data_IF_213444204584
#
_entry.id   IF_213444204584
#
_cell.length_a   1.000
_cell.length_b   1.000
_cell.length_c   1.000
_cell.angle_alpha   90.00
_cell.angle_beta   90.00
_cell.angle_gamma   90.00
#
_symmetry.space_group_name_H-M   'P 1'
#
loop_
_entity.id
_entity.type
_entity.pdbx_description
1 polymer ?
2 non-polymer ?
3 non-polymer ?
4 water ?
#
# COMPACT_ATOMS: atom_id res chain seq x y z
N UNK A 15 32.84 12.69 -0.09
CA UNK A 15 32.63 11.22 -0.08
C UNK A 15 31.99 10.80 -1.38
N UNK A 16 32.42 9.67 -1.89
CA UNK A 16 32.38 9.36 -3.30
C UNK A 16 31.48 8.12 -3.51
N UNK A 17 30.82 7.98 -4.67
CA UNK A 17 29.94 6.80 -4.83
C UNK A 17 30.56 5.47 -4.37
N UNK A 18 31.84 5.24 -4.70
CA UNK A 18 32.48 3.96 -4.35
C UNK A 18 32.78 3.81 -2.85
N UNK A 19 32.65 4.90 -2.09
CA UNK A 19 32.80 4.89 -0.62
C UNK A 19 31.48 4.95 0.20
N UNK A 20 30.34 5.05 -0.48
CA UNK A 20 29.05 5.16 0.20
C UNK A 20 28.82 4.00 1.16
N UNK A 21 28.99 2.76 0.69
CA UNK A 21 28.69 1.58 1.50
C UNK A 21 29.63 1.47 2.72
N UNK A 22 30.90 1.81 2.52
CA UNK A 22 31.88 1.82 3.59
C UNK A 22 31.50 2.83 4.71
N UNK A 23 31.14 4.06 4.32
CA UNK A 23 30.75 5.12 5.25
C UNK A 23 29.51 4.73 6.04
N UNK A 24 28.47 4.24 5.35
CA UNK A 24 27.23 3.86 6.02
C UNK A 24 27.45 2.67 6.95
N UNK A 25 28.30 1.74 6.49
CA UNK A 25 28.57 0.50 7.24
C UNK A 25 29.24 0.72 8.59
N UNK A 26 29.87 1.86 8.78
CA UNK A 26 30.40 2.22 10.12
C UNK A 26 29.28 2.47 11.15
N UNK A 27 28.08 2.85 10.67
CA UNK A 27 27.00 3.29 11.56
C UNK A 27 25.73 2.43 11.51
N UNK A 28 25.53 1.68 10.42
CA UNK A 28 24.28 0.97 10.19
C UNK A 28 24.55 -0.38 9.60
N UNK A 29 23.53 -1.22 9.70
CA UNK A 29 23.49 -2.47 8.95
C UNK A 29 23.26 -2.14 7.47
N UNK A 30 24.19 -2.54 6.60
CA UNK A 30 24.04 -2.17 5.19
C UNK A 30 23.55 -3.36 4.35
N UNK A 31 22.25 -3.62 4.40
CA UNK A 31 21.71 -4.80 3.75
C UNK A 31 20.90 -4.49 2.46
N UNK A 32 20.99 -3.26 1.96
CA UNK A 32 20.26 -2.87 0.76
C UNK A 32 20.98 -3.25 -0.53
N UNK A 33 20.64 -2.58 -1.63
CA UNK A 33 21.16 -2.94 -2.95
C UNK A 33 22.63 -2.59 -3.10
N UNK A 34 23.33 -3.30 -4.00
CA UNK A 34 24.76 -3.07 -4.23
C UNK A 34 25.05 -1.85 -5.06
N UNK A 35 24.01 -1.12 -5.46
CA UNK A 35 24.24 0.04 -6.29
C UNK A 35 24.26 1.30 -5.46
N UNK A 36 24.68 2.40 -6.08
CA UNK A 36 24.53 3.67 -5.46
C UNK A 36 23.67 4.50 -6.40
N UNK A 37 22.55 5.02 -5.89
CA UNK A 37 21.60 5.73 -6.74
C UNK A 37 22.15 7.06 -7.24
N UNK A 38 22.16 7.21 -8.55
CA UNK A 38 22.43 8.49 -9.14
C UNK A 38 21.11 9.30 -9.21
N UNK A 39 21.02 10.35 -8.40
CA UNK A 39 19.79 11.11 -8.21
C UNK A 39 19.48 11.94 -9.43
N UNK A 40 20.51 12.27 -10.19
CA UNK A 40 20.37 13.14 -11.34
C UNK A 40 20.11 12.41 -12.67
N UNK A 41 20.82 11.31 -12.89
CA UNK A 41 20.78 10.61 -14.17
C UNK A 41 19.68 9.56 -14.26
N UNK A 42 19.18 9.11 -13.11
CA UNK A 42 18.01 8.21 -13.07
C UNK A 42 16.79 8.90 -13.67
N UNK A 43 15.89 8.14 -14.28
CA UNK A 43 14.72 8.79 -14.91
C UNK A 43 13.73 7.79 -15.44
N UNK A 44 12.45 8.07 -15.20
CA UNK A 44 11.39 7.23 -15.73
C UNK A 44 11.47 5.84 -15.11
N UNK A 45 11.51 4.79 -15.93
CA UNK A 45 11.52 3.42 -15.42
C UNK A 45 12.94 2.86 -15.16
N UNK A 46 13.94 3.75 -15.14
CA UNK A 46 15.34 3.37 -15.02
C UNK A 46 16.06 4.01 -13.82
N UNK A 47 16.67 3.16 -12.98
CA UNK A 47 17.63 3.63 -11.98
C UNK A 47 19.06 3.57 -12.53
N UNK A 48 19.89 4.57 -12.23
CA UNK A 48 21.28 4.57 -12.70
C UNK A 48 22.18 4.30 -11.49
N UNK A 49 23.07 3.32 -11.62
CA UNK A 49 24.08 3.06 -10.62
C UNK A 49 25.21 4.07 -10.80
N UNK A 50 25.40 4.94 -9.81
CA UNK A 50 26.47 5.93 -9.85
C UNK A 50 27.89 5.33 -9.94
N UNK A 51 28.09 4.11 -9.44
CA UNK A 51 29.41 3.45 -9.48
C UNK A 51 29.79 3.03 -10.92
N UNK A 52 28.91 2.31 -11.62
CA UNK A 52 29.20 1.81 -12.99
C UNK A 52 28.57 2.61 -14.14
N UNK A 53 27.46 3.31 -13.88
CA UNK A 53 26.69 3.89 -14.95
C UNK A 53 25.71 2.88 -15.56
N UNK A 54 25.64 1.67 -15.04
CA UNK A 54 24.67 0.69 -15.56
C UNK A 54 23.24 1.16 -15.24
N UNK A 55 22.34 0.99 -16.20
CA UNK A 55 20.93 1.33 -16.05
C UNK A 55 20.15 0.08 -15.63
N UNK A 56 19.25 0.24 -14.66
CA UNK A 56 18.45 -0.86 -14.13
C UNK A 56 16.97 -0.60 -14.41
N UNK A 57 16.31 -1.58 -15.01
CA UNK A 57 14.88 -1.50 -15.25
C UNK A 57 14.14 -1.67 -13.91
N UNK A 58 13.33 -0.68 -13.58
CA UNK A 58 12.77 -0.57 -12.24
C UNK A 58 11.31 -1.05 -12.19
N UNK A 59 11.11 -2.28 -11.72
CA UNK A 59 9.75 -2.77 -11.39
C UNK A 59 9.59 -2.87 -9.87
N UNK A 60 10.25 -1.96 -9.15
CA UNK A 60 10.28 -2.01 -7.68
C UNK A 60 9.83 -0.67 -7.08
N UNK A 61 10.20 0.44 -7.74
CA UNK A 61 9.69 1.80 -7.48
C UNK A 61 9.72 2.21 -5.99
N UNK A 62 10.87 1.98 -5.35
CA UNK A 62 11.06 2.28 -3.91
C UNK A 62 9.96 1.61 -3.08
N UNK A 63 9.78 0.31 -3.32
CA UNK A 63 8.70 -0.52 -2.75
C UNK A 63 7.32 0.08 -3.04
N UNK A 64 7.01 0.30 -4.32
CA UNK A 64 5.73 0.79 -4.78
C UNK A 64 5.36 2.22 -4.31
N UNK A 65 6.35 3.04 -3.91
CA UNK A 65 6.08 4.37 -3.38
C UNK A 65 6.29 5.50 -4.41
N UNK A 66 6.73 5.15 -5.62
CA UNK A 66 6.92 6.13 -6.68
C UNK A 66 5.90 5.95 -7.79
N UNK A 67 5.01 6.91 -7.99
CA UNK A 67 3.96 6.82 -9.00
C UNK A 67 4.45 7.07 -10.45
N UNK A 68 5.31 8.08 -10.61
CA UNK A 68 5.77 8.48 -11.93
C UNK A 68 7.21 8.02 -12.25
N UNK A 69 7.88 7.29 -11.35
CA UNK A 69 9.30 6.96 -11.53
C UNK A 69 10.21 8.13 -11.15
N UNK A 70 11.49 8.01 -11.49
CA UNK A 70 12.50 9.03 -11.14
C UNK A 70 12.46 10.26 -12.05
N UNK A 71 12.62 11.42 -11.44
CA UNK A 71 12.80 12.67 -12.21
C UNK A 71 11.82 12.80 -13.38
N UNK A 72 10.50 12.76 -13.09
CA UNK A 72 9.55 12.87 -14.20
C UNK A 72 9.64 14.25 -14.88
N UNK A 73 9.60 14.28 -16.23
CA UNK A 73 9.72 15.52 -16.99
C UNK A 73 8.76 16.62 -16.56
N UNK A 74 7.52 16.28 -16.22
CA UNK A 74 6.54 17.30 -15.79
C UNK A 74 7.00 18.03 -14.53
N UNK A 75 7.84 17.39 -13.74
CA UNK A 75 8.39 18.00 -12.52
C UNK A 75 9.72 18.70 -12.81
N UNK A 76 10.60 18.02 -13.49
CA UNK A 76 11.97 18.49 -13.76
C UNK A 76 12.00 19.73 -14.68
N UNK A 77 11.08 19.80 -15.65
CA UNK A 77 11.08 20.93 -16.61
C UNK A 77 10.23 22.12 -16.18
N UNK A 78 9.52 22.00 -15.07
CA UNK A 78 8.57 23.02 -14.65
C UNK A 78 9.28 24.04 -13.75
N UNK A 79 9.69 25.17 -14.33
CA UNK A 79 10.47 26.15 -13.55
C UNK A 79 9.70 26.80 -12.41
N UNK A 80 8.39 26.94 -12.55
CA UNK A 80 7.52 27.50 -11.48
C UNK A 80 7.40 26.55 -10.31
N UNK A 81 7.25 25.26 -10.62
CA UNK A 81 7.20 24.22 -9.61
C UNK A 81 8.54 24.16 -8.85
N UNK A 82 9.67 24.25 -9.57
CA UNK A 82 10.98 24.32 -8.91
C UNK A 82 11.02 25.33 -7.80
N UNK A 83 10.51 26.54 -8.06
CA UNK A 83 10.44 27.62 -7.07
C UNK A 83 9.53 27.27 -5.89
N UNK A 84 8.40 26.62 -6.16
CA UNK A 84 7.47 26.23 -5.10
C UNK A 84 8.07 25.14 -4.23
N UNK A 85 8.67 24.15 -4.87
CA UNK A 85 9.33 23.05 -4.17
C UNK A 85 10.50 23.56 -3.31
N UNK A 86 11.33 24.41 -3.87
CA UNK A 86 12.45 24.99 -3.12
C UNK A 86 11.99 25.77 -1.87
N UNK A 87 10.94 26.59 -2.03
CA UNK A 87 10.34 27.32 -0.92
C UNK A 87 9.91 26.36 0.18
N UNK A 88 9.33 25.23 -0.21
CA UNK A 88 8.87 24.26 0.77
C UNK A 88 10.04 23.51 1.40
N UNK A 89 11.05 23.16 0.58
CA UNK A 89 12.15 22.28 1.01
C UNK A 89 13.15 22.93 1.99
N UNK A 90 13.26 24.26 1.94
CA UNK A 90 14.24 24.96 2.76
C UNK A 90 13.94 24.88 4.25
N UNK A 91 12.66 24.81 4.59
CA UNK A 91 12.24 24.76 5.99
C UNK A 91 11.36 23.56 6.21
N UNK A 92 10.95 23.34 7.44
CA UNK A 92 10.00 22.26 7.71
C UNK A 92 8.99 22.74 8.75
N UNK A 93 7.94 23.44 8.30
CA UNK A 93 6.94 23.95 9.26
C UNK A 93 6.14 22.85 9.94
N UNK A 94 5.63 23.13 11.13
CA UNK A 94 4.65 22.22 11.73
C UNK A 94 3.26 22.57 11.15
N UNK A 95 2.84 21.82 10.13
CA UNK A 95 1.54 22.04 9.49
C UNK A 95 0.34 21.82 10.43
N UNK A 96 0.60 21.15 11.55
CA UNK A 96 -0.39 20.96 12.63
C UNK A 96 -0.90 22.27 13.18
N UNK A 97 -0.01 23.27 13.24
CA UNK A 97 -0.17 24.55 13.96
C UNK A 97 -0.21 25.71 13.00
N UNK A 98 0.59 25.61 11.94
CA UNK A 98 0.82 26.76 11.05
C UNK A 98 0.50 26.43 9.60
N UNK A 99 -0.49 27.11 9.03
CA UNK A 99 -0.98 26.80 7.69
C UNK A 99 -0.30 27.65 6.66
N UNK A 100 -0.28 27.18 5.42
CA UNK A 100 0.34 27.90 4.34
C UNK A 100 -0.48 27.70 3.09
N UNK A 101 -0.22 28.53 2.09
CA UNK A 101 -0.85 28.38 0.78
C UNK A 101 -0.44 27.04 0.13
N UNK A 102 0.85 26.70 0.25
CA UNK A 102 1.39 25.44 -0.27
C UNK A 102 0.61 24.23 0.26
N UNK A 103 0.36 24.22 1.57
CA UNK A 103 -0.43 23.19 2.20
C UNK A 103 -1.87 23.15 1.68
N UNK A 104 -2.54 24.32 1.62
CA UNK A 104 -3.94 24.40 1.18
C UNK A 104 -4.10 23.92 -0.26
N UNK A 105 -3.17 24.27 -1.14
CA UNK A 105 -3.21 23.78 -2.53
C UNK A 105 -3.05 22.27 -2.59
N UNK A 106 -2.18 21.68 -1.76
CA UNK A 106 -2.08 20.25 -1.71
C UNK A 106 -3.42 19.60 -1.31
N UNK A 107 -4.03 20.13 -0.24
CA UNK A 107 -5.24 19.53 0.33
C UNK A 107 -6.41 19.61 -0.65
N UNK A 108 -6.57 20.74 -1.34
CA UNK A 108 -7.67 20.81 -2.30
C UNK A 108 -7.43 19.95 -3.52
N UNK A 109 -6.17 19.81 -3.95
CA UNK A 109 -5.96 18.89 -5.06
C UNK A 109 -6.06 17.42 -4.66
N UNK A 110 -5.64 17.06 -3.44
CA UNK A 110 -5.85 15.71 -2.93
C UNK A 110 -7.35 15.39 -2.92
N UNK A 111 -8.15 16.30 -2.34
CA UNK A 111 -9.62 16.12 -2.30
C UNK A 111 -10.20 15.97 -3.74
N UNK A 112 -9.74 16.81 -4.67
CA UNK A 112 -10.27 16.75 -6.05
C UNK A 112 -9.92 15.45 -6.76
N UNK A 113 -8.67 15.00 -6.65
CA UNK A 113 -8.20 13.88 -7.47
C UNK A 113 -8.47 12.53 -6.81
N UNK A 114 -8.28 12.43 -5.50
CA UNK A 114 -8.45 11.16 -4.80
C UNK A 114 -9.62 11.14 -3.85
N UNK A 115 -10.28 12.27 -3.65
CA UNK A 115 -11.38 12.34 -2.69
C UNK A 115 -12.59 11.44 -2.97
N UNK A 116 -13.28 11.05 -1.91
CA UNK A 116 -14.53 10.32 -1.99
C UNK A 116 -15.56 11.17 -1.21
N UNK A 117 -16.72 11.50 -1.82
CA UNK A 117 -17.67 12.40 -1.17
C UNK A 117 -18.23 11.86 0.19
N UNK A 118 -18.18 10.56 0.40
CA UNK A 118 -18.61 9.98 1.68
C UNK A 118 -17.55 10.11 2.78
N UNK A 119 -16.30 10.43 2.39
CA UNK A 119 -15.17 10.46 3.34
C UNK A 119 -14.48 11.85 3.33
N UNK A 120 -15.17 12.87 3.86
CA UNK A 120 -14.66 14.24 3.75
C UNK A 120 -13.54 14.64 4.73
N UNK A 121 -13.33 13.88 5.81
CA UNK A 121 -12.34 14.21 6.84
C UNK A 121 -10.97 13.69 6.44
N UNK A 122 -10.02 14.61 6.36
CA UNK A 122 -8.65 14.26 5.99
C UNK A 122 -7.73 14.52 7.17
N UNK A 123 -6.72 13.67 7.34
CA UNK A 123 -5.73 13.85 8.38
C UNK A 123 -4.41 13.36 7.81
N UNK A 124 -3.34 14.15 7.97
CA UNK A 124 -2.03 13.75 7.41
C UNK A 124 -0.98 13.54 8.50
N UNK A 125 -0.01 12.69 8.19
CA UNK A 125 1.02 12.31 9.14
C UNK A 125 2.22 11.77 8.30
N UNK A 126 3.41 11.77 8.88
CA UNK A 126 4.54 11.08 8.23
C UNK A 126 4.49 9.58 8.59
N UNK A 127 4.47 8.72 7.57
CA UNK A 127 4.67 7.27 7.80
C UNK A 127 3.40 6.47 7.62
N UNK A 128 3.52 5.34 6.90
CA UNK A 128 2.40 4.45 6.61
C UNK A 128 1.84 3.75 7.83
N UNK A 129 2.72 3.27 8.71
CA UNK A 129 2.25 2.59 9.94
C UNK A 129 1.43 3.59 10.79
N UNK A 130 1.88 4.83 10.86
CA UNK A 130 1.16 5.82 11.65
C UNK A 130 -0.16 6.25 11.01
N UNK A 131 -0.25 6.20 9.68
CA UNK A 131 -1.55 6.38 8.99
C UNK A 131 -2.54 5.31 9.44
N UNK A 132 -2.11 4.05 9.43
CA UNK A 132 -2.97 2.97 9.90
C UNK A 132 -3.32 3.14 11.36
N UNK A 133 -2.33 3.52 12.19
CA UNK A 133 -2.61 3.72 13.60
C UNK A 133 -3.66 4.80 13.89
N UNK A 134 -3.64 5.87 13.11
CA UNK A 134 -4.63 6.91 13.31
C UNK A 134 -6.03 6.49 12.89
N UNK A 135 -6.09 5.64 11.87
CA UNK A 135 -7.34 5.00 11.48
C UNK A 135 -7.85 4.16 12.65
N UNK A 136 -6.96 3.38 13.28
CA UNK A 136 -7.33 2.56 14.42
C UNK A 136 -7.81 3.43 15.58
N UNK A 137 -7.06 4.50 15.89
CA UNK A 137 -7.42 5.41 16.98
C UNK A 137 -8.81 6.02 16.76
N UNK A 138 -9.10 6.43 15.52
CA UNK A 138 -10.44 6.92 15.18
C UNK A 138 -11.49 5.87 15.53
N UNK A 139 -11.24 4.60 15.20
CA UNK A 139 -12.19 3.53 15.44
C UNK A 139 -12.37 3.23 16.92
N UNK A 140 -11.27 3.22 17.69
CA UNK A 140 -11.34 2.95 19.14
C UNK A 140 -12.19 4.04 19.81
N UNK A 141 -11.91 5.30 19.47
CA UNK A 141 -12.65 6.41 20.05
C UNK A 141 -14.14 6.30 19.66
N UNK A 142 -14.40 6.03 18.39
CA UNK A 142 -15.74 5.91 17.86
C UNK A 142 -16.54 4.84 18.64
N UNK A 143 -15.98 3.63 18.73
CA UNK A 143 -16.65 2.52 19.39
C UNK A 143 -16.97 2.83 20.86
N UNK A 144 -15.97 3.32 21.59
CA UNK A 144 -16.15 3.69 22.99
C UNK A 144 -17.29 4.71 23.15
N UNK A 145 -17.29 5.76 22.33
CA UNK A 145 -18.33 6.80 22.37
C UNK A 145 -19.70 6.27 21.90
N UNK A 146 -19.72 5.42 20.86
CA UNK A 146 -20.97 4.77 20.39
C UNK A 146 -21.52 3.87 21.51
N UNK A 147 -20.67 3.03 22.09
CA UNK A 147 -21.03 2.23 23.26
C UNK A 147 -21.66 3.08 24.38
N UNK A 148 -20.93 4.11 24.83
CA UNK A 148 -21.38 5.04 25.87
C UNK A 148 -22.77 5.62 25.56
N UNK A 149 -23.00 6.01 24.30
CA UNK A 149 -24.25 6.65 23.86
C UNK A 149 -25.43 5.67 23.90
N UNK A 150 -25.14 4.38 23.87
CA UNK A 150 -26.16 3.35 23.92
C UNK A 150 -26.14 2.56 25.23
N UNK A 151 -25.66 3.14 26.31
CA UNK A 151 -25.73 2.51 27.61
C UNK A 151 -24.76 1.36 27.83
N UNK A 152 -23.78 1.21 26.92
CA UNK A 152 -22.73 0.21 27.07
C UNK A 152 -21.48 0.86 27.69
N UNK A 153 -20.78 0.10 28.54
CA UNK A 153 -19.56 0.55 29.19
C UNK A 153 -18.55 1.11 28.15
N UNK A 154 -18.10 2.37 28.34
CA UNK A 154 -17.16 2.98 27.39
C UNK A 154 -15.73 2.44 27.48
N UNK A 155 -15.48 1.54 28.44
CA UNK A 155 -14.21 0.81 28.51
C UNK A 155 -14.16 -0.25 27.42
N UNK A 156 -15.31 -0.56 26.83
CA UNK A 156 -15.35 -1.55 25.77
C UNK A 156 -15.15 -0.88 24.42
N UNK A 157 -14.43 -1.58 23.53
CA UNK A 157 -14.23 -1.11 22.15
C UNK A 157 -12.75 -0.96 21.83
N UNK A 158 -11.96 -1.98 22.12
CA UNK A 158 -10.50 -1.85 22.07
C UNK A 158 -9.82 -2.90 21.17
N UNK A 159 -10.60 -3.73 20.47
CA UNK A 159 -10.02 -4.81 19.68
C UNK A 159 -10.17 -4.60 18.17
N UNK A 160 -9.29 -5.22 17.42
CA UNK A 160 -9.25 -5.00 15.99
C UNK A 160 -9.32 -6.36 15.36
N UNK A 161 -10.38 -6.60 14.60
CA UNK A 161 -10.47 -7.80 13.79
C UNK A 161 -9.59 -7.62 12.53
N UNK A 162 -8.83 -8.66 12.17
CA UNK A 162 -7.90 -8.53 11.04
C UNK A 162 -7.61 -9.90 10.43
N UNK A 163 -6.84 -9.91 9.35
CA UNK A 163 -6.56 -11.10 8.56
C UNK A 163 -5.22 -11.77 8.82
N UNK A 164 -5.17 -13.09 8.66
CA UNK A 164 -3.89 -13.78 8.52
C UNK A 164 -3.20 -13.32 7.26
N UNK A 165 -1.88 -13.22 7.31
CA UNK A 165 -1.09 -12.78 6.17
C UNK A 165 -1.04 -11.27 5.98
N UNK A 166 -1.61 -10.50 6.93
CA UNK A 166 -1.71 -9.05 6.83
C UNK A 166 -0.38 -8.38 7.06
N UNK A 167 -0.16 -7.25 6.39
CA UNK A 167 0.96 -6.39 6.77
C UNK A 167 0.44 -4.97 6.89
N UNK A 168 0.47 -4.39 8.09
CA UNK A 168 -0.03 -3.01 8.31
C UNK A 168 1.03 -2.08 8.93
N UNK A 169 2.24 -2.59 9.11
CA UNK A 169 3.31 -1.77 9.67
C UNK A 169 4.05 -2.41 10.82
N UNK A 170 5.03 -1.67 11.35
CA UNK A 170 5.95 -2.18 12.36
C UNK A 170 5.95 -1.34 13.63
N UNK A 171 4.82 -0.66 13.88
CA UNK A 171 4.67 0.26 15.03
C UNK A 171 3.84 -0.41 16.14
N UNK A 172 3.71 0.25 17.29
CA UNK A 172 3.10 -0.39 18.47
C UNK A 172 1.78 -1.09 18.22
N UNK A 173 0.80 -0.43 17.59
CA UNK A 173 -0.46 -1.10 17.28
C UNK A 173 -0.39 -2.06 16.07
N UNK A 174 0.39 -1.71 15.06
CA UNK A 174 0.40 -2.53 13.84
C UNK A 174 1.20 -3.82 13.97
N UNK A 175 2.10 -3.86 14.96
CA UNK A 175 2.81 -5.12 15.25
C UNK A 175 1.87 -6.21 15.80
N UNK A 176 0.72 -5.78 16.32
CA UNK A 176 -0.34 -6.74 16.74
C UNK A 176 -1.21 -7.21 15.57
N UNK A 177 -1.05 -6.58 14.41
CA UNK A 177 -1.87 -6.92 13.24
C UNK A 177 -1.04 -7.66 12.18
N UNK A 178 0.15 -7.12 11.90
CA UNK A 178 1.09 -7.67 10.92
C UNK A 178 1.47 -9.12 11.29
N UNK A 179 1.26 -10.03 10.35
CA UNK A 179 1.66 -11.42 10.58
C UNK A 179 2.07 -12.06 9.25
N UNK A 180 3.29 -11.76 8.84
CA UNK A 180 3.86 -12.36 7.65
C UNK A 180 5.07 -13.23 8.04
N UNK A 181 6.24 -12.60 8.20
CA UNK A 181 7.46 -13.27 8.61
C UNK A 181 7.66 -13.02 10.10
N UNK A 182 8.04 -14.07 10.85
CA UNK A 182 8.33 -14.00 12.29
C UNK A 182 9.35 -12.95 12.67
N UNK A 183 10.35 -12.73 11.80
CA UNK A 183 11.40 -11.71 11.98
C UNK A 183 10.79 -10.32 12.28
N UNK A 184 9.64 -10.03 11.70
CA UNK A 184 9.04 -8.71 11.87
C UNK A 184 8.46 -8.46 13.27
N UNK A 185 7.88 -9.49 13.88
CA UNK A 185 7.08 -9.32 15.08
C UNK A 185 7.63 -10.03 16.32
N UNK A 186 8.62 -10.93 16.16
CA UNK A 186 9.11 -11.76 17.28
C UNK A 186 9.69 -10.92 18.42
N UNK A 187 9.35 -11.31 19.65
CA UNK A 187 9.87 -10.66 20.86
C UNK A 187 9.35 -9.23 21.11
N UNK A 188 8.34 -8.78 20.36
CA UNK A 188 7.72 -7.46 20.60
C UNK A 188 6.34 -7.65 21.26
N UNK A 189 6.07 -6.91 22.36
CA UNK A 189 4.76 -7.10 22.98
C UNK A 189 3.56 -6.74 22.07
N UNK A 190 2.50 -7.52 22.25
CA UNK A 190 1.33 -7.46 21.38
C UNK A 190 0.03 -7.53 22.18
N UNK A 191 -1.02 -6.94 21.63
CA UNK A 191 -2.37 -7.16 22.11
C UNK A 191 -2.86 -8.47 21.55
N UNK A 192 -3.77 -9.09 22.27
CA UNK A 192 -4.40 -10.31 21.82
C UNK A 192 -5.65 -9.92 21.03
N UNK A 193 -5.48 -9.63 19.74
CA UNK A 193 -6.62 -9.22 18.91
C UNK A 193 -7.06 -10.36 18.01
N UNK A 194 -8.37 -10.43 17.69
CA UNK A 194 -8.86 -11.59 16.92
C UNK A 194 -8.42 -11.59 15.44
N UNK A 195 -7.90 -12.74 15.01
CA UNK A 195 -7.29 -12.90 13.70
C UNK A 195 -8.07 -14.03 13.00
N UNK A 196 -8.51 -13.79 11.76
CA UNK A 196 -9.27 -14.80 11.02
C UNK A 196 -8.54 -15.21 9.75
N UNK A 197 -8.84 -16.39 9.23
CA UNK A 197 -8.29 -16.85 7.94
C UNK A 197 -8.61 -15.90 6.79
N UNK A 198 -7.67 -15.80 5.86
CA UNK A 198 -7.81 -14.94 4.72
C UNK A 198 -8.23 -15.82 3.52
N UNK A 199 -9.49 -15.67 3.04
CA UNK A 199 -10.02 -16.51 1.94
C UNK A 199 -9.65 -15.98 0.55
N UNK A 200 -8.35 -15.91 0.27
CA UNK A 200 -7.89 -15.34 -1.00
C UNK A 200 -8.09 -16.35 -2.13
N UNK A 201 -8.29 -15.82 -3.33
CA UNK A 201 -8.35 -16.61 -4.54
C UNK A 201 -7.07 -17.41 -4.79
N UNK A 202 -7.26 -18.70 -5.08
CA UNK A 202 -6.14 -19.52 -5.51
C UNK A 202 -6.52 -20.27 -6.79
N UNK A 203 -5.50 -20.71 -7.56
CA UNK A 203 -5.86 -21.34 -8.85
C UNK A 203 -6.51 -22.72 -8.60
N UNK A 204 -7.44 -23.08 -9.48
CA UNK A 204 -8.13 -24.37 -9.34
C UNK A 204 -9.11 -24.41 -8.19
N UNK A 205 -9.78 -23.28 -7.94
CA UNK A 205 -10.94 -23.21 -7.06
C UNK A 205 -12.00 -22.47 -7.83
N UNK A 206 -13.17 -23.08 -8.00
CA UNK A 206 -14.24 -22.44 -8.75
C UNK A 206 -15.21 -21.76 -7.77
N UNK A 207 -16.11 -20.93 -8.32
CA UNK A 207 -17.12 -20.19 -7.53
C UNK A 207 -17.56 -20.89 -6.23
N UNK A 208 -18.15 -22.12 -6.30
CA UNK A 208 -18.55 -22.88 -5.09
C UNK A 208 -17.46 -23.10 -4.04
N UNK A 209 -16.27 -23.50 -4.48
CA UNK A 209 -15.16 -23.73 -3.56
C UNK A 209 -14.71 -22.42 -2.90
N UNK A 210 -14.71 -21.32 -3.67
CA UNK A 210 -14.41 -20.00 -3.15
C UNK A 210 -15.45 -19.58 -2.13
N UNK A 211 -16.71 -19.80 -2.49
CA UNK A 211 -17.81 -19.43 -1.61
C UNK A 211 -17.71 -20.18 -0.25
N UNK A 212 -17.31 -21.45 -0.28
CA UNK A 212 -17.10 -22.24 0.94
C UNK A 212 -15.94 -21.70 1.79
N UNK A 213 -14.85 -21.34 1.13
CA UNK A 213 -13.70 -20.74 1.80
C UNK A 213 -14.09 -19.43 2.50
N UNK A 214 -14.75 -18.54 1.76
CA UNK A 214 -15.25 -17.29 2.32
C UNK A 214 -16.19 -17.50 3.52
N UNK A 215 -17.15 -18.44 3.38
CA UNK A 215 -18.13 -18.77 4.41
C UNK A 215 -17.48 -19.15 5.74
N UNK A 216 -16.34 -19.85 5.66
CA UNK A 216 -15.57 -20.23 6.84
C UNK A 216 -14.87 -19.05 7.55
N UNK A 217 -14.27 -18.13 6.78
CA UNK A 217 -13.68 -16.89 7.33
C UNK A 217 -14.76 -16.05 8.02
N UNK A 218 -15.90 -15.93 7.35
CA UNK A 218 -17.08 -15.21 7.82
C UNK A 218 -17.65 -15.80 9.11
N UNK A 219 -17.62 -17.14 9.22
CA UNK A 219 -18.03 -17.84 10.43
C UNK A 219 -17.09 -17.49 11.57
N UNK A 220 -15.78 -17.53 11.30
CA UNK A 220 -14.75 -17.10 12.27
C UNK A 220 -14.94 -15.63 12.67
N UNK A 221 -15.30 -14.79 11.71
CA UNK A 221 -15.52 -13.36 11.98
C UNK A 221 -16.71 -13.18 12.91
N UNK A 222 -17.82 -13.85 12.58
CA UNK A 222 -19.04 -13.78 13.38
C UNK A 222 -18.78 -14.27 14.81
N UNK A 223 -18.06 -15.37 14.93
CA UNK A 223 -17.74 -15.95 16.23
C UNK A 223 -16.93 -14.95 17.09
N UNK A 224 -15.97 -14.26 16.46
CA UNK A 224 -15.19 -13.23 17.16
C UNK A 224 -16.10 -12.12 17.69
N UNK A 225 -16.99 -11.62 16.85
CA UNK A 225 -17.92 -10.58 17.27
C UNK A 225 -18.81 -11.06 18.43
N UNK A 226 -19.29 -12.30 18.36
CA UNK A 226 -20.22 -12.78 19.39
C UNK A 226 -19.53 -13.12 20.71
N UNK A 227 -18.24 -13.47 20.66
CA UNK A 227 -17.55 -13.85 21.90
C UNK A 227 -16.83 -12.69 22.59
N UNK A 228 -16.80 -11.53 21.93
CA UNK A 228 -16.13 -10.33 22.46
C UNK A 228 -17.13 -9.18 22.31
N UNK A 229 -18.30 -9.28 22.98
CA UNK A 229 -19.41 -8.35 22.69
C UNK A 229 -19.05 -6.87 22.91
N UNK A 230 -19.36 -6.05 21.91
CA UNK A 230 -19.16 -4.59 21.97
C UNK A 230 -17.69 -4.16 22.09
N UNK A 231 -16.78 -5.10 21.94
CA UNK A 231 -15.37 -4.83 22.20
C UNK A 231 -14.54 -4.80 20.91
N UNK A 232 -15.11 -5.16 19.78
CA UNK A 232 -14.37 -5.08 18.49
C UNK A 232 -14.74 -3.72 17.84
N UNK A 233 -13.76 -2.82 17.69
CA UNK A 233 -14.02 -1.44 17.21
C UNK A 233 -14.10 -1.42 15.69
N UNK A 234 -13.36 -2.35 15.05
CA UNK A 234 -13.21 -2.32 13.59
C UNK A 234 -12.65 -3.62 13.03
N UNK A 235 -12.81 -3.75 11.72
CA UNK A 235 -12.15 -4.75 10.91
C UNK A 235 -11.21 -3.99 9.96
N UNK A 236 -9.94 -4.41 9.88
CA UNK A 236 -8.97 -3.76 9.00
C UNK A 236 -8.55 -4.81 8.00
N UNK A 237 -8.40 -4.39 6.74
CA UNK A 237 -7.84 -5.27 5.72
C UNK A 237 -7.14 -4.47 4.65
N UNK A 238 -6.14 -5.09 4.03
CA UNK A 238 -5.68 -4.70 2.70
C UNK A 238 -6.66 -5.23 1.66
N UNK A 239 -7.08 -4.40 0.70
CA UNK A 239 -7.97 -4.92 -0.35
C UNK A 239 -7.31 -6.03 -1.21
N UNK A 240 -5.97 -5.95 -1.36
CA UNK A 240 -5.11 -6.99 -1.94
C UNK A 240 -3.93 -7.02 -1.00
N UNK A 241 -3.64 -8.18 -0.44
CA UNK A 241 -2.52 -8.28 0.49
C UNK A 241 -1.20 -8.20 -0.30
N UNK A 242 -0.33 -7.24 0.05
CA UNK A 242 0.89 -6.99 -0.69
C UNK A 242 2.04 -7.85 -0.20
N UNK A 243 2.64 -7.45 0.92
CA UNK A 243 3.79 -8.16 1.51
C UNK A 243 3.51 -9.64 1.78
N UNK A 244 2.27 -9.98 2.09
CA UNK A 244 1.90 -11.37 2.38
C UNK A 244 1.90 -12.27 1.14
N UNK A 245 1.96 -11.67 -0.07
CA UNK A 245 2.08 -12.42 -1.32
C UNK A 245 1.12 -12.08 -2.46
N UNK A 246 0.75 -10.81 -2.62
CA UNK A 246 -0.21 -10.39 -3.64
C UNK A 246 -1.43 -11.34 -3.67
N UNK A 247 -2.13 -11.38 -2.55
CA UNK A 247 -3.28 -12.26 -2.42
C UNK A 247 -4.51 -11.45 -2.59
N UNK A 248 -5.30 -11.84 -3.58
CA UNK A 248 -6.47 -11.09 -3.99
C UNK A 248 -7.75 -11.74 -3.41
N UNK A 249 -8.76 -10.93 -3.16
CA UNK A 249 -10.01 -11.40 -2.56
C UNK A 249 -11.15 -11.05 -3.48
N UNK A 250 -12.18 -11.88 -3.49
CA UNK A 250 -13.39 -11.54 -4.25
C UNK A 250 -14.12 -10.38 -3.57
N UNK A 251 -14.75 -9.52 -4.37
CA UNK A 251 -15.62 -8.46 -3.81
C UNK A 251 -16.69 -9.00 -2.85
N UNK A 252 -17.21 -10.20 -3.13
CA UNK A 252 -18.22 -10.87 -2.28
C UNK A 252 -17.75 -11.02 -0.83
N UNK A 253 -16.48 -11.35 -0.64
CA UNK A 253 -15.99 -11.51 0.73
C UNK A 253 -16.10 -10.18 1.51
N UNK A 254 -15.66 -9.09 0.89
CA UNK A 254 -15.66 -7.82 1.56
C UNK A 254 -17.06 -7.26 1.74
N UNK A 255 -17.93 -7.46 0.74
CA UNK A 255 -19.36 -7.08 0.83
C UNK A 255 -20.07 -7.75 2.01
N UNK A 256 -19.79 -9.03 2.22
CA UNK A 256 -20.24 -9.75 3.42
C UNK A 256 -19.65 -9.18 4.70
N UNK A 257 -18.32 -8.88 4.70
CA UNK A 257 -17.69 -8.26 5.87
C UNK A 257 -18.31 -6.90 6.19
N UNK A 258 -18.59 -6.15 5.15
CA UNK A 258 -19.26 -4.85 5.29
C UNK A 258 -20.61 -5.01 6.02
N UNK A 259 -21.39 -6.03 5.67
CA UNK A 259 -22.68 -6.21 6.32
C UNK A 259 -22.53 -6.64 7.75
N UNK A 260 -21.56 -7.50 8.00
CA UNK A 260 -21.27 -8.00 9.33
C UNK A 260 -20.78 -6.93 10.29
N UNK A 261 -19.84 -6.07 9.82
CA UNK A 261 -19.42 -4.87 10.55
C UNK A 261 -20.61 -3.98 10.96
N UNK A 262 -21.51 -3.74 10.01
CA UNK A 262 -22.68 -2.93 10.29
C UNK A 262 -23.59 -3.58 11.33
N UNK A 263 -23.79 -4.89 11.22
CA UNK A 263 -24.61 -5.60 12.19
C UNK A 263 -24.08 -5.49 13.62
N UNK A 264 -22.76 -5.52 13.79
CA UNK A 264 -22.15 -5.39 15.12
C UNK A 264 -21.60 -4.01 15.50
N UNK A 265 -22.01 -2.98 14.77
CA UNK A 265 -21.54 -1.60 14.97
C UNK A 265 -20.01 -1.47 15.09
N UNK A 266 -19.33 -1.95 14.06
CA UNK A 266 -17.87 -1.87 13.94
C UNK A 266 -17.52 -1.20 12.59
N UNK A 267 -16.47 -0.39 12.61
CA UNK A 267 -16.06 0.30 11.39
C UNK A 267 -15.26 -0.63 10.46
N UNK A 268 -15.36 -0.40 9.16
CA UNK A 268 -14.54 -1.14 8.22
C UNK A 268 -13.44 -0.19 7.73
N UNK A 269 -12.19 -0.60 7.94
CA UNK A 269 -11.07 0.18 7.45
C UNK A 269 -10.28 -0.53 6.33
N UNK A 270 -10.09 0.14 5.22
CA UNK A 270 -9.19 -0.42 4.19
C UNK A 270 -7.81 0.23 4.30
N UNK A 271 -6.80 -0.61 4.38
CA UNK A 271 -5.43 -0.14 4.36
C UNK A 271 -5.01 -0.12 2.88
N UNK A 272 -5.01 1.06 2.29
CA UNK A 272 -4.62 1.24 0.90
C UNK A 272 -3.20 1.83 0.75
N UNK A 273 -2.37 1.70 1.78
CA UNK A 273 -1.01 2.22 1.70
C UNK A 273 -0.29 1.66 0.47
N UNK A 274 -0.44 0.34 0.21
CA UNK A 274 0.20 -0.26 -0.97
C UNK A 274 -0.64 -0.28 -2.26
N UNK A 275 -1.96 -0.43 -2.13
CA UNK A 275 -2.87 -0.50 -3.27
C UNK A 275 -3.25 0.84 -3.87
N UNK A 276 -3.05 1.93 -3.11
CA UNK A 276 -3.68 3.19 -3.42
C UNK A 276 -3.02 4.00 -4.51
N UNK A 277 -3.62 5.13 -4.82
CA UNK A 277 -3.08 6.11 -5.76
C UNK A 277 -2.82 5.55 -7.18
N UNK A 278 -3.82 4.83 -7.70
CA UNK A 278 -3.84 4.52 -9.11
C UNK A 278 -3.28 3.19 -9.59
N UNK A 279 -2.55 2.48 -8.73
CA UNK A 279 -1.85 1.26 -9.14
C UNK A 279 -2.78 0.19 -9.71
N UNK A 280 -3.98 0.04 -9.12
CA UNK A 280 -4.89 -0.99 -9.60
C UNK A 280 -5.74 -0.49 -10.77
N UNK A 281 -5.56 0.77 -11.15
CA UNK A 281 -6.33 1.36 -12.25
C UNK A 281 -7.40 2.36 -11.84
N UNK A 282 -7.69 2.45 -10.53
CA UNK A 282 -8.60 3.46 -9.96
C UNK A 282 -7.84 4.21 -8.86
N UNK A 283 -8.31 5.40 -8.48
CA UNK A 283 -7.72 6.06 -7.29
C UNK A 283 -7.44 5.06 -6.17
N UNK A 284 -8.44 4.25 -5.83
CA UNK A 284 -8.34 3.29 -4.74
C UNK A 284 -8.86 1.96 -5.19
N UNK A 285 -8.26 0.88 -4.68
CA UNK A 285 -8.70 -0.47 -4.99
C UNK A 285 -10.14 -0.71 -4.55
N UNK A 286 -10.54 -0.18 -3.39
CA UNK A 286 -11.91 -0.38 -2.90
C UNK A 286 -12.99 0.08 -3.90
N UNK A 287 -12.66 1.08 -4.75
CA UNK A 287 -13.63 1.55 -5.76
C UNK A 287 -13.99 0.47 -6.79
N UNK A 288 -13.11 -0.50 -6.98
CA UNK A 288 -13.39 -1.59 -7.91
C UNK A 288 -14.09 -2.76 -7.23
N UNK A 289 -14.01 -2.82 -5.90
CA UNK A 289 -14.63 -3.89 -5.15
C UNK A 289 -16.07 -3.54 -4.82
N UNK A 290 -16.45 -2.27 -5.01
CA UNK A 290 -17.80 -1.79 -4.70
C UNK A 290 -18.21 -2.05 -3.23
N UNK A 291 -17.27 -1.84 -2.31
CA UNK A 291 -17.52 -1.88 -0.88
C UNK A 291 -17.09 -0.51 -0.32
N UNK A 292 -17.96 0.13 0.47
CA UNK A 292 -17.70 1.45 1.00
C UNK A 292 -17.07 1.30 2.40
N UNK A 293 -15.80 1.74 2.55
CA UNK A 293 -15.20 1.73 3.89
C UNK A 293 -15.65 2.95 4.71
N UNK A 294 -15.45 2.90 6.03
CA UNK A 294 -15.69 4.09 6.86
C UNK A 294 -14.42 4.92 6.93
N UNK A 295 -13.29 4.22 6.82
CA UNK A 295 -12.00 4.89 6.87
C UNK A 295 -10.97 4.20 5.94
N UNK A 296 -10.13 5.02 5.29
CA UNK A 296 -9.09 4.56 4.37
C UNK A 296 -7.73 5.12 4.87
N UNK A 297 -6.74 4.25 5.07
CA UNK A 297 -5.38 4.67 5.40
C UNK A 297 -4.61 4.68 4.07
N UNK A 298 -3.82 5.73 3.82
CA UNK A 298 -3.04 5.82 2.58
C UNK A 298 -1.56 6.18 2.85
N UNK A 299 -0.70 5.94 1.87
CA UNK A 299 0.72 6.27 2.03
C UNK A 299 1.47 5.93 0.76
N UNK A 300 2.79 5.71 0.92
CA UNK A 300 3.67 5.37 -0.20
C UNK A 300 3.57 6.38 -1.35
N UNK A 301 2.82 6.07 -2.42
CA UNK A 301 2.77 6.96 -3.56
C UNK A 301 2.31 8.37 -3.23
N UNK A 302 1.44 8.50 -2.21
CA UNK A 302 0.96 9.83 -1.78
C UNK A 302 2.06 10.70 -1.14
N UNK A 303 3.21 10.09 -0.80
CA UNK A 303 4.41 10.79 -0.24
C UNK A 303 4.17 11.20 1.23
N UNK A 304 3.17 12.07 1.44
CA UNK A 304 2.56 12.31 2.78
C UNK A 304 1.61 11.15 3.05
N UNK A 305 1.51 10.73 4.30
CA UNK A 305 0.61 9.63 4.63
C UNK A 305 -0.62 10.17 5.37
N UNK A 306 -1.63 9.34 5.60
CA UNK A 306 -2.77 9.83 6.36
C UNK A 306 -4.03 8.99 6.27
N UNK A 307 -5.15 9.58 6.65
CA UNK A 307 -6.43 8.87 6.61
C UNK A 307 -7.50 9.74 5.94
N UNK A 308 -8.47 9.08 5.31
CA UNK A 308 -9.73 9.74 4.89
C UNK A 308 -10.82 9.03 5.66
N UNK A 309 -11.76 9.77 6.24
CA UNK A 309 -12.80 9.16 7.06
C UNK A 309 -14.15 9.80 6.82
N UNK A 310 -15.19 9.02 7.11
CA UNK A 310 -16.54 9.51 6.97
C UNK A 310 -17.47 8.32 7.15
N UNK A 311 -18.49 8.24 6.30
CA UNK A 311 -19.55 7.23 6.47
C UNK A 311 -20.01 7.18 7.95
N UNK A 312 -19.93 6.04 8.63
CA UNK A 312 -20.46 5.95 9.99
C UNK A 312 -19.72 6.78 11.03
N UNK A 313 -18.47 7.18 10.73
CA UNK A 313 -17.67 7.99 11.67
C UNK A 313 -18.46 9.23 12.14
N UNK A 314 -19.13 9.88 11.20
CA UNK A 314 -19.90 11.10 11.46
C UNK A 314 -21.11 10.94 12.41
N UNK A 315 -21.56 9.70 12.63
CA UNK A 315 -22.70 9.42 13.51
C UNK A 315 -22.38 9.66 14.98
N UNK A 316 -21.09 9.76 15.31
CA UNK A 316 -20.63 10.10 16.65
C UNK A 316 -20.13 11.52 16.48
N UNK A 317 -20.90 12.48 16.99
CA UNK A 317 -20.63 13.89 16.72
C UNK A 317 -19.29 14.38 17.30
N UNK A 318 -18.84 13.77 18.41
CA UNK A 318 -17.58 14.19 19.06
C UNK A 318 -16.45 13.18 18.74
N UNK A 319 -16.42 12.74 17.49
CA UNK A 319 -15.36 11.88 17.00
C UNK A 319 -14.02 12.67 16.90
N UNK A 320 -12.98 11.92 16.59
CA UNK A 320 -11.60 12.35 16.67
C UNK A 320 -11.30 13.45 15.64
N UNK A 321 -12.13 13.56 14.63
CA UNK A 321 -11.98 14.59 13.60
C UNK A 321 -12.72 15.87 13.93
N UNK A 322 -13.50 15.85 15.01
CA UNK A 322 -14.34 16.97 15.39
C UNK A 322 -13.86 17.64 16.68
N UNK A 323 -13.01 16.96 17.44
CA UNK A 323 -12.56 17.36 18.77
C UNK A 323 -11.05 17.67 18.70
N UNK A 324 -10.63 18.88 19.10
CA UNK A 324 -9.20 19.26 19.03
C UNK A 324 -8.31 18.33 19.86
N UNK A 325 -7.12 18.07 19.33
CA UNK A 325 -6.04 17.41 20.06
C UNK A 325 -6.17 15.91 20.32
N UNK A 326 -7.16 15.23 19.72
CA UNK A 326 -7.29 13.77 19.89
C UNK A 326 -6.26 13.05 19.03
N UNK A 327 -6.04 13.59 17.84
CA UNK A 327 -4.98 13.13 16.91
C UNK A 327 -3.99 14.27 16.69
N UNK A 328 -2.70 13.95 16.60
CA UNK A 328 -1.70 14.99 16.30
C UNK A 328 -0.35 14.36 16.01
N UNK A 329 0.56 15.18 15.51
CA UNK A 329 1.99 14.90 15.46
C UNK A 329 2.70 16.26 15.45
N UNK A 330 4.01 16.29 15.68
CA UNK A 330 4.78 17.57 15.56
C UNK A 330 4.56 18.23 14.21
N UNK A 331 4.78 17.52 13.12
CA UNK A 331 4.80 18.20 11.81
C UNK A 331 3.49 18.20 11.02
N UNK A 332 2.61 17.22 11.29
CA UNK A 332 1.39 17.01 10.49
C UNK A 332 1.72 16.68 9.03
N UNK A 333 2.74 15.86 8.83
CA UNK A 333 3.17 15.53 7.47
C UNK A 333 4.28 16.47 7.04
N UNK A 334 5.04 16.08 6.02
CA UNK A 334 6.16 16.85 5.55
C UNK A 334 5.69 17.81 4.44
N UNK A 335 5.88 19.12 4.62
CA UNK A 335 5.41 20.09 3.61
C UNK A 335 6.05 19.86 2.21
N UNK A 336 7.32 19.47 2.17
CA UNK A 336 7.97 19.12 0.89
C UNK A 336 7.25 17.97 0.19
N UNK A 337 6.89 16.92 0.95
CA UNK A 337 6.09 15.84 0.40
C UNK A 337 4.73 16.31 -0.12
N UNK A 338 4.08 17.24 0.59
CA UNK A 338 2.80 17.80 0.13
C UNK A 338 2.93 18.54 -1.19
N UNK A 339 3.95 19.39 -1.32
CA UNK A 339 4.14 20.11 -2.58
C UNK A 339 4.44 19.16 -3.78
N UNK A 340 5.33 18.18 -3.57
CA UNK A 340 5.65 17.17 -4.59
C UNK A 340 4.40 16.36 -4.96
N UNK A 341 3.67 15.87 -3.95
CA UNK A 341 2.46 15.08 -4.14
C UNK A 341 1.41 15.89 -4.91
N UNK A 342 1.28 17.17 -4.62
CA UNK A 342 0.24 17.90 -5.36
C UNK A 342 0.60 18.03 -6.83
N UNK A 343 1.88 18.22 -7.14
CA UNK A 343 2.31 18.24 -8.56
C UNK A 343 2.11 16.88 -9.25
N UNK A 344 2.44 15.80 -8.53
CA UNK A 344 2.24 14.43 -9.03
C UNK A 344 0.73 14.17 -9.32
N UNK A 345 -0.15 14.54 -8.39
CA UNK A 345 -1.60 14.42 -8.60
C UNK A 345 -2.11 15.19 -9.82
N UNK A 346 -1.55 16.37 -10.06
CA UNK A 346 -1.90 17.16 -11.23
C UNK A 346 -1.47 16.47 -12.53
N UNK A 347 -0.30 15.83 -12.52
CA UNK A 347 0.16 15.05 -13.67
C UNK A 347 -0.80 13.85 -13.89
N UNK A 348 -1.09 13.10 -12.83
CA UNK A 348 -2.04 11.98 -12.93
C UNK A 348 -3.38 12.39 -13.59
N UNK A 349 -3.92 13.51 -13.13
CA UNK A 349 -5.22 14.00 -13.57
C UNK A 349 -5.16 14.47 -15.04
N UNK A 350 -4.10 15.23 -15.36
CA UNK A 350 -3.92 15.80 -16.70
C UNK A 350 -3.60 14.77 -17.79
N UNK A 351 -2.85 13.72 -17.46
CA UNK A 351 -2.41 12.73 -18.43
C UNK A 351 -3.22 11.42 -18.43
N UNK A 352 -4.31 11.38 -17.65
CA UNK A 352 -5.18 10.19 -17.53
C UNK A 352 -4.44 8.92 -17.11
N UNK A 353 -3.63 9.03 -16.05
CA UNK A 353 -2.73 7.92 -15.68
C UNK A 353 -3.43 6.72 -15.02
N UNK A 354 -4.60 6.95 -14.43
CA UNK A 354 -5.39 5.80 -13.93
C UNK A 354 -5.78 4.90 -15.09
N UNK A 355 -6.27 5.50 -16.18
CA UNK A 355 -6.68 4.76 -17.39
C UNK A 355 -5.49 4.10 -18.07
N UNK A 356 -4.35 4.78 -18.07
CA UNK A 356 -3.14 4.20 -18.60
C UNK A 356 -2.70 2.95 -17.79
N UNK A 357 -2.90 3.00 -16.49
CA UNK A 357 -2.65 1.84 -15.64
C UNK A 357 -3.58 0.63 -15.91
N UNK A 358 -4.86 0.90 -16.13
CA UNK A 358 -5.79 -0.14 -16.58
C UNK A 358 -5.27 -0.83 -17.86
N UNK A 359 -4.95 -0.03 -18.88
CA UNK A 359 -4.55 -0.57 -20.17
C UNK A 359 -3.21 -1.32 -20.11
N UNK A 360 -2.18 -0.71 -19.52
CA UNK A 360 -0.87 -1.36 -19.42
C UNK A 360 -0.87 -2.51 -18.44
N UNK A 361 -1.70 -2.41 -17.41
CA UNK A 361 -1.94 -3.53 -16.50
C UNK A 361 -2.56 -4.74 -17.20
N UNK A 362 -3.49 -4.52 -18.11
CA UNK A 362 -4.03 -5.62 -18.95
C UNK A 362 -2.92 -6.26 -19.83
N UNK A 363 -2.03 -5.44 -20.35
CA UNK A 363 -0.89 -5.91 -21.14
C UNK A 363 0.07 -6.76 -20.31
N UNK A 364 0.49 -6.25 -19.14
CA UNK A 364 1.40 -6.98 -18.26
C UNK A 364 0.79 -8.34 -17.87
N UNK A 365 -0.49 -8.31 -17.52
CA UNK A 365 -1.20 -9.51 -17.13
C UNK A 365 -1.24 -10.58 -18.24
N UNK A 366 -1.58 -10.14 -19.46
CA UNK A 366 -1.58 -10.99 -20.66
C UNK A 366 -0.21 -11.67 -20.88
N UNK A 367 0.88 -10.91 -20.70
CA UNK A 367 2.25 -11.43 -20.82
C UNK A 367 2.57 -12.47 -19.78
N UNK A 368 2.02 -12.30 -18.56
CA UNK A 368 2.25 -13.28 -17.49
C UNK A 368 1.48 -14.59 -17.74
N UNK A 369 0.28 -14.45 -18.30
CA UNK A 369 -0.54 -15.57 -18.80
C UNK A 369 0.21 -16.37 -19.87
N UNK A 370 0.83 -15.68 -20.83
CA UNK A 370 1.72 -16.31 -21.82
C UNK A 370 2.89 -17.07 -21.21
N UNK A 371 3.56 -16.44 -20.22
CA UNK A 371 4.62 -17.10 -19.47
C UNK A 371 4.13 -18.38 -18.81
N UNK A 372 2.93 -18.34 -18.24
CA UNK A 372 2.38 -19.49 -17.53
C UNK A 372 2.16 -20.64 -18.52
N UNK A 373 1.74 -20.31 -19.74
CA UNK A 373 1.52 -21.29 -20.80
C UNK A 373 2.82 -21.93 -21.26
N UNK A 374 3.87 -21.13 -21.42
CA UNK A 374 5.18 -21.64 -21.88
C UNK A 374 5.94 -22.40 -20.82
N UNK A 375 5.67 -22.09 -19.54
CA UNK A 375 6.37 -22.69 -18.41
C UNK A 375 5.40 -23.20 -17.33
N UNK A 376 4.48 -24.13 -17.69
CA UNK A 376 3.34 -24.54 -16.85
C UNK A 376 3.68 -25.03 -15.46
N UNK A 377 4.80 -25.72 -15.27
CA UNK A 377 5.11 -26.26 -13.93
C UNK A 377 5.94 -25.31 -13.08
N UNK A 378 6.26 -24.14 -13.63
CA UNK A 378 7.23 -23.25 -13.00
C UNK A 378 6.60 -21.87 -12.72
N UNK A 379 5.91 -21.30 -13.71
CA UNK A 379 5.26 -20.01 -13.56
C UNK A 379 3.82 -20.27 -13.08
N UNK A 380 3.62 -20.17 -11.76
CA UNK A 380 2.32 -20.49 -11.15
C UNK A 380 1.49 -19.26 -10.81
N UNK A 381 0.18 -19.39 -11.01
CA UNK A 381 -0.80 -18.46 -10.48
C UNK A 381 -0.54 -17.00 -10.93
N UNK A 382 -0.43 -16.76 -12.25
CA UNK A 382 -0.29 -15.37 -12.70
C UNK A 382 -1.55 -14.60 -12.30
N UNK A 383 -1.37 -13.38 -11.78
CA UNK A 383 -2.49 -12.65 -11.15
C UNK A 383 -2.20 -11.16 -11.11
N UNK A 384 -3.24 -10.36 -10.96
CA UNK A 384 -3.06 -8.92 -10.89
C UNK A 384 -4.33 -8.13 -11.02
N UNK A 385 -4.26 -6.86 -10.62
CA UNK A 385 -5.32 -5.90 -10.84
C UNK A 385 -4.60 -4.62 -11.21
N UNK A 386 -4.86 -4.09 -12.40
CA UNK A 386 -4.07 -2.99 -12.93
C UNK A 386 -2.61 -3.40 -13.02
N UNK A 387 -1.73 -2.50 -12.58
CA UNK A 387 -0.28 -2.72 -12.65
C UNK A 387 0.23 -3.50 -11.44
N UNK A 388 -0.66 -3.83 -10.51
CA UNK A 388 -0.28 -4.60 -9.36
C UNK A 388 -0.39 -6.10 -9.72
N UNK A 389 0.73 -6.66 -10.16
CA UNK A 389 0.74 -8.01 -10.74
C UNK A 389 1.81 -8.84 -10.10
N UNK A 390 1.68 -10.16 -10.24
CA UNK A 390 2.57 -11.10 -9.58
C UNK A 390 2.43 -12.49 -10.18
N UNK A 391 3.42 -13.34 -9.94
CA UNK A 391 3.23 -14.80 -10.13
C UNK A 391 4.06 -15.51 -9.07
N UNK A 392 3.88 -16.81 -8.95
CA UNK A 392 4.58 -17.56 -7.94
C UNK A 392 5.41 -18.66 -8.58
N UNK A 393 6.41 -19.13 -7.83
CA UNK A 393 7.26 -20.25 -8.23
C UNK A 393 6.98 -21.45 -7.31
N UNK A 394 7.42 -22.68 -7.71
CA UNK A 394 7.20 -23.91 -6.93
C UNK A 394 7.77 -23.88 -5.52
N UNK A 395 8.97 -23.31 -5.35
CA UNK A 395 9.63 -23.28 -4.07
C UNK A 395 10.18 -21.89 -3.79
N UNK A 396 10.55 -21.62 -2.55
CA UNK A 396 11.19 -20.35 -2.24
C UNK A 396 12.62 -20.27 -2.78
N UNK A 397 13.30 -21.40 -2.91
CA UNK A 397 14.62 -21.44 -3.51
C UNK A 397 14.55 -21.02 -4.99
N UNK A 398 13.51 -21.47 -5.69
CA UNK A 398 13.34 -21.08 -7.11
C UNK A 398 13.09 -19.57 -7.23
N UNK A 399 12.21 -19.06 -6.35
CA UNK A 399 11.80 -17.65 -6.33
C UNK A 399 13.03 -16.77 -6.08
N UNK A 400 13.82 -17.14 -5.06
CA UNK A 400 15.02 -16.41 -4.70
C UNK A 400 16.06 -16.38 -5.84
N UNK A 401 16.29 -17.54 -6.43
CA UNK A 401 17.16 -17.65 -7.60
C UNK A 401 16.69 -16.82 -8.79
N UNK A 402 15.39 -16.78 -9.06
CA UNK A 402 14.89 -15.98 -10.16
C UNK A 402 15.15 -14.50 -9.92
N UNK A 403 14.96 -14.05 -8.69
CA UNK A 403 15.25 -12.66 -8.36
C UNK A 403 16.74 -12.32 -8.59
N UNK A 404 17.64 -13.21 -8.20
CA UNK A 404 19.09 -13.00 -8.41
C UNK A 404 19.41 -12.96 -9.90
N UNK A 405 18.84 -13.89 -10.66
CA UNK A 405 19.06 -13.95 -12.11
C UNK A 405 18.58 -12.68 -12.81
N UNK A 406 17.44 -12.14 -12.36
CA UNK A 406 16.95 -10.86 -12.89
C UNK A 406 17.85 -9.69 -12.52
N UNK A 407 18.36 -9.70 -11.28
CA UNK A 407 19.27 -8.67 -10.81
C UNK A 407 20.53 -8.63 -11.71
N UNK A 408 21.04 -9.82 -12.06
CA UNK A 408 22.22 -9.94 -12.94
C UNK A 408 21.94 -9.37 -14.32
N UNK A 409 20.68 -9.46 -14.74
CA UNK A 409 20.22 -8.87 -15.97
C UNK A 409 19.67 -7.43 -15.83
N UNK A 410 19.92 -6.78 -14.70
CA UNK A 410 19.57 -5.38 -14.47
C UNK A 410 18.06 -5.13 -14.53
N UNK A 411 17.28 -6.05 -13.98
CA UNK A 411 15.83 -5.83 -13.77
C UNK A 411 15.58 -5.99 -12.26
N UNK A 412 14.99 -4.94 -11.66
CA UNK A 412 14.71 -4.97 -10.19
C UNK A 412 13.24 -5.33 -9.94
N UNK A 413 13.00 -6.45 -9.28
CA UNK A 413 11.64 -6.85 -8.89
C UNK A 413 11.70 -7.17 -7.42
N UNK A 414 10.56 -7.35 -6.78
CA UNK A 414 10.54 -7.62 -5.33
C UNK A 414 10.00 -9.01 -5.01
N UNK A 415 10.55 -9.66 -3.98
CA UNK A 415 9.89 -10.84 -3.44
C UNK A 415 8.67 -10.46 -2.58
N UNK A 416 7.81 -11.44 -2.35
CA UNK A 416 6.69 -11.35 -1.40
C UNK A 416 6.40 -12.77 -0.92
N UNK A 417 6.00 -12.91 0.34
CA UNK A 417 5.67 -14.22 0.87
C UNK A 417 6.80 -15.22 0.70
N UNK A 418 6.42 -16.49 0.61
CA UNK A 418 7.37 -17.58 0.47
C UNK A 418 7.76 -17.84 -0.99
N UNK A 419 6.90 -17.55 -1.96
CA UNK A 419 7.18 -17.98 -3.33
C UNK A 419 6.73 -17.04 -4.44
N UNK A 420 6.45 -15.79 -4.07
CA UNK A 420 5.91 -14.83 -5.02
C UNK A 420 6.96 -13.84 -5.50
N UNK A 421 6.85 -13.45 -6.78
CA UNK A 421 7.59 -12.37 -7.38
C UNK A 421 6.51 -11.34 -7.77
N UNK A 422 6.67 -10.11 -7.29
CA UNK A 422 5.72 -9.04 -7.57
C UNK A 422 6.32 -7.95 -8.47
N UNK A 423 5.46 -7.36 -9.29
CA UNK A 423 5.81 -6.24 -10.14
C UNK A 423 5.16 -5.02 -9.55
N UNK A 424 5.95 -3.96 -9.41
CA UNK A 424 5.47 -2.65 -8.98
C UNK A 424 6.05 -1.60 -9.94
N UNK A 425 5.55 -1.56 -11.18
CA UNK A 425 6.08 -0.57 -12.11
C UNK A 425 5.49 0.80 -11.81
N UNK A 426 6.11 1.87 -12.33
CA UNK A 426 5.48 3.19 -12.22
C UNK A 426 4.23 3.25 -13.13
N UNK A 427 3.33 4.18 -12.84
CA UNK A 427 2.12 4.31 -13.64
C UNK A 427 2.45 4.71 -15.09
N UNK A 428 3.65 5.24 -15.28
CA UNK A 428 4.09 5.75 -16.59
C UNK A 428 4.89 4.71 -17.40
N UNK A 429 5.04 3.50 -16.87
CA UNK A 429 5.70 2.38 -17.59
C UNK A 429 5.12 2.24 -19.02
N UNK A 430 6.01 1.95 -19.98
CA UNK A 430 5.54 1.71 -21.37
C UNK A 430 5.43 0.20 -21.67
N UNK A 431 4.81 -0.16 -22.81
CA UNK A 431 4.68 -1.58 -23.15
C UNK A 431 6.05 -2.15 -23.54
N UNK A 432 6.92 -1.34 -24.14
CA UNK A 432 8.29 -1.81 -24.43
C UNK A 432 9.09 -2.16 -23.15
N UNK A 433 8.90 -1.35 -22.10
CA UNK A 433 9.52 -1.62 -20.79
C UNK A 433 8.96 -2.90 -20.15
N UNK A 434 7.64 -3.10 -20.21
CA UNK A 434 7.03 -4.36 -19.82
C UNK A 434 7.62 -5.53 -20.62
N UNK A 435 7.76 -5.37 -21.93
CA UNK A 435 8.36 -6.44 -22.78
C UNK A 435 9.79 -6.76 -22.36
N UNK A 436 10.58 -5.73 -22.08
CA UNK A 436 11.95 -5.93 -21.59
C UNK A 436 11.98 -6.71 -20.29
N UNK A 437 11.09 -6.39 -19.34
CA UNK A 437 11.05 -7.12 -18.07
C UNK A 437 10.71 -8.61 -18.31
N UNK A 438 9.72 -8.83 -19.19
CA UNK A 438 9.26 -10.18 -19.55
C UNK A 438 10.35 -10.99 -20.27
N UNK A 439 11.06 -10.32 -21.20
CA UNK A 439 12.20 -10.93 -21.90
C UNK A 439 13.25 -11.43 -20.91
N UNK A 440 13.56 -10.61 -19.89
CA UNK A 440 14.49 -11.01 -18.81
C UNK A 440 14.02 -12.21 -18.03
N UNK A 441 12.71 -12.29 -17.74
CA UNK A 441 12.17 -13.45 -17.02
C UNK A 441 12.29 -14.73 -17.86
N UNK A 442 11.93 -14.65 -19.14
CA UNK A 442 12.10 -15.76 -20.09
C UNK A 442 13.55 -16.26 -20.19
N UNK A 443 14.51 -15.35 -20.19
CA UNK A 443 15.93 -15.72 -20.20
C UNK A 443 16.37 -16.43 -18.94
N UNK A 444 15.90 -15.93 -17.80
CA UNK A 444 16.31 -16.47 -16.50
C UNK A 444 15.66 -17.80 -16.16
N UNK A 445 14.45 -18.04 -16.64
CA UNK A 445 13.69 -19.24 -16.20
C UNK A 445 14.39 -20.61 -16.49
N UNK A 446 14.88 -20.84 -17.73
CA UNK A 446 15.64 -22.09 -17.98
C UNK A 446 16.82 -22.27 -17.01
N UNK A 447 17.46 -21.18 -16.62
CA UNK A 447 18.57 -21.25 -15.66
C UNK A 447 18.10 -21.74 -14.28
N UNK A 448 16.94 -21.27 -13.81
CA UNK A 448 16.45 -21.70 -12.50
C UNK A 448 15.94 -23.15 -12.50
N UNK A 449 15.21 -23.58 -13.54
CA UNK A 449 14.70 -24.98 -13.64
C UNK A 449 15.77 -26.08 -13.47
#
# INVERSE_FOLDING_TARGET
MAAVVKSVALAGRPTTPDRVHEVLGRSMLVDGLDIVLDLTRSGGSYLVDAITGRRYLDMFTFVASSALGMNPPALVDDREFHAELMQAALNKPSNSDVYSVAMARFVETFARVLGDPALPHLFFVEGGALAVENALKAAFDWKSRHNQAHGIDPALGTQVLHLRGAFHGRSGYTLSLTNTKPTITARFPKFDWPRIDAPYMRPGLDEPAMAALEAEALRQARAAFETRPHDIACFVAEPIQGEGGDRHFRPEFFAAMRELCDEFDALLIFDEVQTGCGLTGTAWAYQQLDVAPDIVAFGKKTQVCGVMAGRRVDEVADNVFAVPSRLNSTWGGNLTDMVRARRILEVIEAEGLFERAVQHGKYLRARLDELAADFPAVVLDPRGRGLMCAFSLPTTADRDELIRQLWQRAVIVLPAGADTVRFRPPLTVSTAEIDAAIAAVRSALPVVT
#
